data_IF_038735446003
#
_entry.id   IF_038735446003
#
_cell.length_a   1.000
_cell.length_b   1.000
_cell.length_c   1.000
_cell.angle_alpha   90.00
_cell.angle_beta   90.00
_cell.angle_gamma   90.00
#
_symmetry.space_group_name_H-M   'P 1'
#
loop_
_entity.id
_entity.type
_entity.pdbx_description
1 polymer ?
#
# COMPACT_ATOMS: atom_id res chain seq x y z
N UNK A 1 19.87 -39.38 -11.37
CA UNK A 1 19.57 -38.86 -10.12
C UNK A 1 19.85 -37.52 -9.88
N UNK A 2 21.13 -37.85 -9.94
CA UNK A 2 21.74 -36.32 -9.41
C UNK A 2 21.02 -35.30 -10.06
N UNK A 3 20.88 -35.61 -11.38
CA UNK A 3 20.87 -34.35 -12.59
C UNK A 3 18.94 -33.89 -12.36
N UNK A 4 18.55 -34.72 -11.65
CA UNK A 4 16.80 -34.31 -11.24
C UNK A 4 16.61 -33.70 -9.82
N UNK A 5 17.72 -33.95 -8.87
CA UNK A 5 17.50 -33.14 -7.33
C UNK A 5 17.64 -31.43 -7.66
N UNK A 6 19.08 -32.01 -8.93
CA UNK A 6 19.68 -30.13 -9.33
C UNK A 6 18.79 -29.23 -10.03
N UNK A 7 17.99 -29.70 -10.74
CA UNK A 7 16.97 -29.36 -11.58
C UNK A 7 15.91 -29.10 -10.58
N UNK A 8 15.22 -29.77 -9.76
CA UNK A 8 14.24 -29.59 -8.58
C UNK A 8 15.01 -28.22 -7.59
N UNK A 9 16.20 -28.07 -7.41
CA UNK A 9 16.70 -27.05 -6.54
C UNK A 9 16.66 -26.02 -7.43
N UNK A 10 16.95 -25.91 -8.37
CA UNK A 10 16.95 -24.77 -9.30
C UNK A 10 16.12 -24.06 -10.14
N UNK A 11 14.52 -24.81 -9.77
CA UNK A 11 12.94 -24.50 -9.65
C UNK A 11 12.39 -24.03 -8.68
N UNK A 12 13.17 -24.49 -7.08
CA UNK A 12 12.74 -23.78 -6.20
C UNK A 12 13.30 -22.41 -5.80
N UNK A 13 14.81 -22.33 -6.34
CA UNK A 13 15.53 -20.78 -6.30
C UNK A 13 14.70 -20.21 -7.11
N UNK A 14 14.42 -20.36 -8.36
CA UNK A 14 13.33 -19.46 -9.33
C UNK A 14 11.91 -18.57 -8.46
N UNK A 15 11.04 -19.77 -8.20
CA UNK A 15 10.03 -19.79 -7.54
C UNK A 15 10.02 -18.73 -6.44
N UNK A 16 10.77 -19.08 -5.53
CA UNK A 16 11.46 -17.43 -4.83
C UNK A 16 11.85 -16.94 -5.26
N UNK A 17 12.73 -16.50 -6.09
CA UNK A 17 13.26 -15.36 -6.87
C UNK A 17 11.97 -14.43 -7.84
N UNK A 18 10.98 -15.62 -8.04
CA UNK A 18 9.89 -14.97 -8.84
C UNK A 18 8.88 -14.22 -7.59
N UNK A 19 8.63 -14.80 -6.83
CA UNK A 19 7.96 -14.70 -5.87
C UNK A 19 8.26 -13.48 -4.63
N UNK A 20 9.65 -12.76 -4.69
CA UNK A 20 10.61 -11.93 -3.75
C UNK A 20 9.85 -10.83 -4.68
N UNK A 21 10.35 -11.13 -6.58
CA UNK A 21 10.23 -10.12 -6.83
C UNK A 21 8.78 -9.57 -7.19
N UNK A 22 7.47 -10.32 -6.86
CA UNK A 22 6.29 -9.71 -6.54
C UNK A 22 5.90 -9.12 -5.79
N UNK A 23 6.52 -9.88 -4.59
CA UNK A 23 6.25 -8.95 -2.95
C UNK A 23 6.97 -7.17 -2.82
N UNK A 24 8.14 -7.65 -4.07
CA UNK A 24 8.60 -6.07 -4.16
C UNK A 24 8.15 -5.44 -4.59
N UNK A 25 7.31 -5.46 -5.86
CA UNK A 25 6.03 -4.72 -6.62
C UNK A 25 4.86 -4.18 -6.13
N UNK A 26 4.51 -5.20 -5.41
CA UNK A 26 3.60 -5.14 -4.04
C UNK A 26 3.20 -4.24 -3.15
N UNK A 27 4.36 -4.42 -2.64
CA UNK A 27 5.36 -3.33 -1.62
C UNK A 27 5.27 -1.80 -2.04
N UNK A 28 5.77 -1.85 -3.70
CA UNK A 28 5.76 -0.26 -4.04
C UNK A 28 4.60 0.46 -4.23
N UNK A 29 3.12 -0.62 -4.96
CA UNK A 29 2.39 -0.36 -5.16
C UNK A 29 1.16 0.28 -4.05
N UNK A 30 1.84 -0.53 -2.84
CA UNK A 30 1.06 -0.38 -1.84
C UNK A 30 1.59 1.19 -0.66
N UNK A 31 3.16 1.19 -1.23
CA UNK A 31 3.21 2.25 -0.84
C UNK A 31 2.81 3.85 -1.77
N UNK A 32 2.54 3.68 -3.21
CA UNK A 32 1.63 4.53 -4.07
C UNK A 32 0.49 4.79 -3.59
N UNK A 33 -0.18 3.76 -3.44
CA UNK A 33 -1.72 3.86 -2.93
C UNK A 33 -2.04 4.76 -1.58
N UNK A 34 -0.78 4.57 -0.92
CA UNK A 34 -0.64 5.40 0.67
C UNK A 34 -0.46 7.15 0.31
N UNK A 35 -0.08 7.10 -0.73
CA UNK A 35 0.53 8.97 -0.98
C UNK A 35 -0.72 9.03 -1.56
N UNK A 36 -1.70 8.45 -2.48
CA UNK A 36 -2.81 9.00 -2.93
C UNK A 36 -3.82 8.87 -1.76
N UNK A 37 -3.95 8.20 -0.75
CA UNK A 37 -4.99 8.33 0.15
C UNK A 37 -4.74 9.84 0.80
N UNK A 38 -3.02 9.95 0.86
CA UNK A 38 -2.63 10.81 2.11
C UNK A 38 -2.73 12.51 1.23
N UNK A 39 -2.83 12.06 0.14
CA UNK A 39 -3.09 12.95 -0.84
C UNK A 39 -4.86 13.09 -0.89
N UNK A 40 -5.15 12.87 -1.07
CA UNK A 40 -7.04 12.94 -1.07
C UNK A 40 -7.36 13.66 0.41
N UNK A 41 -6.74 12.59 1.77
CA UNK A 41 -7.18 13.79 2.66
C UNK A 41 -6.87 15.35 3.09
N UNK A 42 -5.65 15.59 2.57
CA UNK A 42 -5.37 17.06 1.69
C UNK A 42 -6.26 17.77 1.62
N UNK A 43 -6.62 16.75 0.37
CA UNK A 43 -7.75 17.73 -1.04
C UNK A 43 -9.36 17.55 0.69
N UNK A 44 -9.83 16.79 1.26
CA UNK A 44 -10.69 16.85 1.87
C UNK A 44 -10.74 18.28 2.73
N UNK A 45 -9.51 17.87 3.73
CA UNK A 45 -9.75 19.12 4.45
C UNK A 45 -9.79 20.42 3.91
N UNK A 46 -9.26 20.76 2.51
CA UNK A 46 -9.46 21.96 1.76
C UNK A 46 -10.83 21.80 1.16
N UNK A 47 -11.40 20.47 0.93
CA UNK A 47 -12.80 21.63 0.42
C UNK A 47 -13.88 21.34 1.36
N UNK A 48 -14.55 22.36 1.07
CA UNK A 48 -15.91 23.15 2.08
C UNK A 48 -16.47 22.38 1.88
N UNK A 49 -17.07 21.67 3.36
CA UNK A 49 -17.36 20.32 4.25
C UNK A 49 -19.04 20.39 4.32
N UNK A 50 -19.30 21.61 3.30
CA UNK A 50 -21.18 21.29 3.27
C UNK A 50 -21.64 20.75 2.29
N UNK A 51 -21.10 19.53 2.02
CA UNK A 51 -21.95 18.91 1.06
C UNK A 51 -21.74 16.69 1.90
N UNK A 52 -23.03 16.23 1.83
CA UNK A 52 -23.15 15.01 2.32
C UNK A 52 -21.72 14.10 1.30
N UNK A 53 -21.35 14.37 0.56
CA UNK A 53 -20.15 13.29 0.14
C UNK A 53 -19.05 13.59 0.33
N UNK A 54 -18.74 14.74 0.92
CA UNK A 54 -17.40 15.06 1.32
C UNK A 54 -17.22 14.54 2.59
N UNK A 55 -18.46 14.27 3.08
CA UNK A 55 -18.31 13.89 4.55
C UNK A 55 -18.19 12.26 4.68
N UNK A 56 -18.92 11.27 3.67
CA UNK A 56 -18.94 10.21 3.39
C UNK A 56 -17.38 9.74 2.59
N UNK A 57 -17.00 10.59 1.90
CA UNK A 57 -15.30 10.59 1.31
C UNK A 57 -14.61 10.54 2.53
N UNK A 58 -14.77 11.53 3.16
CA UNK A 58 -13.58 11.88 4.58
C UNK A 58 -14.04 10.38 5.64
N UNK A 59 -15.30 10.07 6.01
CA UNK A 59 -15.13 8.58 6.46
C UNK A 59 -14.77 7.27 5.96
N UNK A 60 -14.75 7.04 4.76
CA UNK A 60 -13.96 6.15 3.77
C UNK A 60 -12.98 6.34 3.88
N UNK A 61 -11.76 7.48 3.72
CA UNK A 61 -10.68 7.58 3.65
C UNK A 61 -10.27 6.94 5.89
N UNK A 62 -11.10 7.39 6.61
CA UNK A 62 -10.79 7.83 8.23
C UNK A 62 -10.55 5.54 7.87
N UNK A 63 -11.31 5.30 7.54
CA UNK A 63 -11.76 3.30 7.80
C UNK A 63 -10.40 2.95 7.14
N UNK A 64 -10.30 3.57 5.80
CA UNK A 64 -8.99 2.96 4.93
C UNK A 64 -7.84 3.31 5.50
N UNK A 65 -7.40 4.38 7.05
CA UNK A 65 -6.34 4.59 7.65
C UNK A 65 -6.41 3.69 8.74
N UNK A 66 -7.41 3.67 9.54
CA UNK A 66 -7.47 2.62 10.42
C UNK A 66 -7.22 1.62 10.28
N UNK A 67 -7.70 0.69 9.15
CA UNK A 67 -7.29 -0.81 8.65
C UNK A 67 -5.11 -0.17 7.54
N UNK A 68 -4.58 0.56 8.32
CA UNK A 68 -3.42 0.64 7.85
C UNK A 68 -2.01 -0.05 8.94
N UNK A 69 -1.41 -0.51 8.66
CA UNK A 69 -0.45 -1.05 9.83
C UNK A 69 0.36 0.54 10.29
N UNK A 70 1.06 0.49 11.59
CA UNK A 70 0.99 1.53 12.31
C UNK A 70 2.31 2.57 11.57
N UNK A 71 3.00 1.53 11.30
CA UNK A 71 4.64 2.42 10.53
C UNK A 71 3.75 3.02 8.96
N UNK A 72 2.58 2.78 8.66
CA UNK A 72 2.42 3.56 7.05
C UNK A 72 1.55 4.43 7.18
N UNK A 73 0.78 4.35 8.72
CA UNK A 73 -0.34 5.18 8.74
C UNK A 73 0.66 6.27 9.39
N UNK A 74 1.44 6.38 10.05
CA UNK A 74 2.75 7.56 10.08
C UNK A 74 3.28 8.30 8.46
N UNK A 75 3.76 6.98 7.62
CA UNK A 75 4.05 7.73 6.88
C UNK A 75 3.26 8.48 5.68
N UNK A 76 1.80 7.93 6.06
CA UNK A 76 0.59 8.59 4.85
C UNK A 76 0.16 10.02 6.14
N UNK A 77 0.06 10.36 7.15
CA UNK A 77 0.26 11.17 8.11
C UNK A 77 1.00 12.29 7.85
N UNK A 78 2.78 11.59 8.26
CA UNK A 78 3.78 12.77 7.56
C UNK A 78 3.59 13.88 6.48
N UNK A 79 2.52 12.87 5.76
CA UNK A 79 2.79 13.55 4.19
C UNK A 79 1.55 14.94 3.96
N UNK A 80 0.45 14.47 5.23
CA UNK A 80 -0.18 15.32 5.48
C UNK A 80 -0.03 17.04 6.47
N UNK A 81 0.77 16.83 6.90
CA UNK A 81 1.68 17.62 8.00
C UNK A 81 2.51 18.29 7.71
N UNK A 82 1.93 20.24 7.86
CA UNK A 82 2.41 21.16 6.99
C UNK A 82 4.01 21.25 7.69
#
# INVERSE_FOLDING_TARGET
>A
MEKNAEKAERLSVRDVCLLRTENRQLKKERGELIRIVGAALVLMRDIDADTFQTFEAAELVAECLDSLPEQLLDEAMSLCRP
#
